data_IF_576406841847
#
_entry.id   IF_576406841847
#
_cell.length_a   1.000
_cell.length_b   1.000
_cell.length_c   1.000
_cell.angle_alpha   90.00
_cell.angle_beta   90.00
_cell.angle_gamma   90.00
#
_symmetry.space_group_name_H-M   'P 1'
#
loop_
_entity.id
_entity.type
_entity.pdbx_description
1 polymer ?
#
# COMPACT_ATOMS: atom_id res chain seq x y z
N UNK A 1 26.91 -6.67 25.60
CA UNK A 1 26.56 -6.54 24.31
C UNK A 1 24.74 -5.95 24.59
N UNK A 2 24.74 -4.84 24.63
CA UNK A 2 23.10 -4.43 24.89
C UNK A 2 21.93 -4.88 24.20
N UNK A 3 21.32 -5.54 24.97
CA UNK A 3 19.94 -6.48 24.98
C UNK A 3 19.41 -6.01 23.30
N UNK A 4 18.92 -6.48 22.60
CA UNK A 4 17.94 -6.83 21.27
C UNK A 4 16.84 -7.56 21.86
N UNK A 5 16.48 -6.13 22.73
CA UNK A 5 14.59 -6.12 22.91
C UNK A 5 14.09 -5.45 21.95
N UNK A 6 14.49 -5.39 20.33
CA UNK A 6 13.11 -4.57 19.16
C UNK A 6 13.61 -5.15 18.03
N UNK A 7 12.19 -5.68 17.49
CA UNK A 7 12.63 -6.06 15.82
C UNK A 7 12.71 -4.55 15.34
N UNK A 8 14.49 -4.63 15.09
CA UNK A 8 14.79 -3.54 14.11
C UNK A 8 13.73 -2.77 13.22
N UNK A 9 13.46 -3.68 12.60
CA UNK A 9 12.94 -3.03 11.23
C UNK A 9 11.68 -2.12 11.56
N UNK A 10 10.82 -2.12 12.77
CA UNK A 10 9.84 -1.38 13.65
C UNK A 10 10.34 0.00 14.51
N UNK A 11 11.38 0.05 14.63
CA UNK A 11 11.85 0.89 15.76
C UNK A 11 11.57 2.04 15.33
N UNK A 12 11.05 2.81 16.40
CA UNK A 12 10.42 4.65 16.32
C UNK A 12 11.90 5.09 16.14
N UNK A 13 12.01 6.59 15.19
CA UNK A 13 12.95 7.81 15.54
C UNK A 13 13.71 7.83 16.66
N UNK A 14 12.24 8.10 17.87
CA UNK A 14 12.68 8.55 18.84
C UNK A 14 13.35 7.77 19.89
N UNK A 15 13.14 6.60 19.53
CA UNK A 15 13.46 5.37 20.24
C UNK A 15 15.33 4.82 20.10
N UNK A 16 15.39 5.04 18.87
CA UNK A 16 17.41 5.12 18.27
C UNK A 16 17.84 6.52 19.20
N UNK A 17 17.48 7.61 18.96
CA UNK A 17 18.12 8.51 19.33
C UNK A 17 18.27 8.75 20.86
N UNK A 18 17.44 8.21 22.01
CA UNK A 18 17.22 8.66 23.29
C UNK A 18 16.81 6.84 23.88
N UNK A 19 16.38 6.42 23.60
CA UNK A 19 15.92 4.47 24.40
C UNK A 19 14.53 5.18 24.58
N UNK A 20 14.04 6.00 24.97
CA UNK A 20 12.39 5.96 25.19
C UNK A 20 11.19 5.91 24.20
N UNK A 21 10.82 5.20 24.94
CA UNK A 21 9.22 4.21 24.62
C UNK A 21 8.09 4.91 25.39
N UNK A 22 7.38 4.86 24.95
CA UNK A 22 5.99 5.65 24.92
C UNK A 22 4.60 5.53 23.75
N UNK A 23 3.69 5.72 23.97
CA UNK A 23 2.54 5.30 23.44
C UNK A 23 2.29 5.95 21.63
N UNK A 24 3.68 6.66 21.54
CA UNK A 24 3.59 7.42 19.92
C UNK A 24 4.93 6.47 19.35
N UNK A 25 5.38 5.55 20.04
CA UNK A 25 6.40 4.35 19.77
C UNK A 25 5.47 2.87 19.58
N UNK A 26 4.65 3.16 20.24
CA UNK A 26 3.44 2.16 19.41
C UNK A 26 2.80 2.26 18.25
N UNK A 27 2.34 3.14 18.28
CA UNK A 27 1.70 4.00 17.20
C UNK A 27 2.70 3.87 15.89
N UNK A 28 3.91 4.64 16.05
CA UNK A 28 4.34 4.01 14.96
C UNK A 28 4.88 2.60 14.78
N UNK A 29 4.74 2.16 15.30
CA UNK A 29 4.83 -0.24 15.10
C UNK A 29 3.74 0.02 14.63
N UNK A 30 2.34 -0.02 14.99
CA UNK A 30 1.55 -0.05 14.31
C UNK A 30 1.11 0.34 12.81
N UNK A 31 1.78 1.36 12.85
CA UNK A 31 1.82 1.98 11.20
C UNK A 31 2.37 1.70 10.27
N UNK A 32 3.71 0.70 10.56
CA UNK A 32 4.73 -0.15 9.88
C UNK A 32 4.48 -1.13 10.13
N UNK A 33 3.73 -1.83 10.80
CA UNK A 33 2.47 -3.19 10.85
C UNK A 33 1.42 -2.75 9.85
N UNK A 34 0.72 -1.77 9.82
CA UNK A 34 -0.05 -1.77 8.87
C UNK A 34 0.16 -1.62 7.17
N UNK A 35 1.53 -0.96 7.12
CA UNK A 35 2.47 -0.87 5.81
C UNK A 35 2.62 -2.27 5.57
N UNK A 36 3.19 -3.32 6.18
CA UNK A 36 3.91 -4.59 5.90
C UNK A 36 2.68 -5.21 5.56
N UNK A 37 1.39 -4.87 6.02
CA UNK A 37 -0.16 -5.90 5.80
C UNK A 37 -0.94 -5.42 4.19
N UNK A 38 -0.38 -4.38 4.25
CA UNK A 38 -1.13 -3.62 2.61
C UNK A 38 -0.30 -3.77 1.35
N UNK A 39 1.40 -3.95 1.91
CA UNK A 39 2.00 -4.15 0.47
C UNK A 39 3.22 -5.77 1.04
N UNK A 40 2.62 -6.81 1.64
CA UNK A 40 3.65 -7.64 1.72
C UNK A 40 4.92 -7.40 2.55
N UNK A 41 5.41 -8.82 3.44
CA UNK A 41 6.33 -9.01 4.21
C UNK A 41 7.58 -8.05 3.80
N UNK A 42 8.29 -8.31 2.08
CA UNK A 42 9.25 -8.45 1.84
C UNK A 42 9.87 -6.74 1.85
N UNK A 43 9.33 -6.14 1.26
CA UNK A 43 9.92 -4.59 1.05
C UNK A 43 10.21 -4.08 2.11
N UNK A 44 10.02 -3.78 3.46
CA UNK A 44 10.56 -3.33 4.51
C UNK A 44 12.28 -4.10 5.16
N UNK A 45 11.86 -5.78 5.15
CA UNK A 45 13.23 -6.16 5.32
C UNK A 45 13.86 -6.45 3.84
N UNK A 46 13.32 -6.58 2.70
CA UNK A 46 14.74 -6.51 1.39
C UNK A 46 15.71 -5.14 1.93
N UNK A 47 14.59 -3.83 2.25
CA UNK A 47 15.67 -2.37 2.20
C UNK A 47 16.39 -2.60 3.47
N UNK A 48 16.13 -3.37 4.54
CA UNK A 48 17.51 -3.17 5.81
C UNK A 48 17.94 -4.21 5.48
N UNK A 49 17.69 -5.08 4.38
CA UNK A 49 19.18 -6.07 4.39
C UNK A 49 20.07 -5.85 3.48
N UNK A 50 19.50 -4.65 2.54
CA UNK A 50 19.73 -4.59 1.34
C UNK A 50 21.10 -2.90 1.92
N UNK A 51 20.49 -2.26 2.61
CA UNK A 51 21.28 -0.98 3.60
C UNK A 51 21.98 -1.18 5.05
N UNK A 52 21.83 -2.90 5.16
CA UNK A 52 22.03 -2.88 6.60
C UNK A 52 21.53 -2.19 7.87
N UNK A 53 22.33 -1.90 8.79
CA UNK A 53 20.97 -1.44 9.85
C UNK A 53 22.06 0.19 9.97
N UNK A 54 23.17 0.48 9.98
CA UNK A 54 23.31 1.67 9.80
C UNK A 54 23.01 2.53 8.50
N UNK A 55 22.30 1.78 7.59
CA UNK A 55 22.06 2.70 6.69
C UNK A 55 20.44 2.75 6.44
N UNK A 56 19.79 1.71 7.37
CA UNK A 56 17.92 1.73 7.63
C UNK A 56 18.04 2.78 8.69
N UNK A 57 18.75 2.67 9.57
CA UNK A 57 18.55 3.78 11.10
C UNK A 57 18.92 5.29 10.10
N UNK A 58 19.51 5.41 9.49
CA UNK A 58 19.52 6.79 8.25
C UNK A 58 17.53 7.33 7.68
N UNK A 59 17.34 6.05 7.06
CA UNK A 59 15.96 6.33 6.55
C UNK A 59 14.79 6.77 7.71
N UNK A 60 15.08 5.80 8.82
CA UNK A 60 13.79 6.19 9.92
C UNK A 60 14.26 7.53 10.15
N UNK A 61 15.46 8.26 10.94
CA UNK A 61 15.62 9.26 11.41
C UNK A 61 15.24 10.53 10.29
N UNK A 62 15.31 10.38 8.90
CA UNK A 62 14.92 10.75 7.97
C UNK A 62 13.22 11.05 7.59
N UNK A 63 12.75 10.31 8.26
CA UNK A 63 11.14 9.57 7.88
C UNK A 63 11.08 8.91 6.54
N UNK A 64 11.95 8.65 6.06
CA UNK A 64 11.77 8.09 4.51
C UNK A 64 11.42 6.24 4.67
N UNK A 65 11.34 6.07 5.44
CA UNK A 65 11.20 4.15 5.57
C UNK A 65 9.75 3.73 5.00
N UNK A 66 9.18 4.29 4.76
CA UNK A 66 8.09 4.39 4.00
C UNK A 66 7.57 5.52 2.64
N UNK A 67 7.60 5.05 1.54
CA UNK A 67 7.39 6.65 0.85
C UNK A 67 5.63 6.02 0.44
N UNK A 68 5.34 7.24 -0.80
CA UNK A 68 4.24 7.04 -1.64
C UNK A 68 3.94 6.06 -2.75
N UNK A 69 5.16 5.47 -3.07
CA UNK A 69 5.55 4.96 -4.06
C UNK A 69 5.87 3.44 -3.66
N UNK A 70 5.67 3.24 -2.69
CA UNK A 70 5.77 1.98 -1.73
C UNK A 70 5.01 0.97 -1.71
N UNK A 71 3.68 2.07 -1.85
CA UNK A 71 2.07 1.18 -1.67
C UNK A 71 1.72 0.52 -2.63
N UNK A 72 1.09 -0.81 -2.86
CA UNK A 72 0.28 -1.08 -4.00
C UNK A 72 -0.73 -0.18 -4.54
N UNK A 73 -1.00 0.03 -5.85
CA UNK A 73 -1.84 0.76 -6.96
C UNK A 73 -2.91 0.93 -6.31
N UNK A 74 -3.66 -0.41 -5.55
CA UNK A 74 -5.28 -0.64 -5.12
C UNK A 74 -5.05 0.72 -4.22
N UNK A 75 -4.05 0.80 -3.17
CA UNK A 75 -4.72 1.31 -1.75
C UNK A 75 -5.27 2.69 -1.93
N UNK A 76 -5.93 2.95 -1.56
CA UNK A 76 -6.84 4.55 -1.32
C UNK A 76 -5.68 5.42 -0.51
N UNK A 77 -5.82 6.44 -1.02
CA UNK A 77 -5.31 8.10 -0.18
C UNK A 77 -5.64 8.08 1.08
N UNK A 78 -6.92 7.33 1.41
CA UNK A 78 -7.16 7.83 3.15
C UNK A 78 -6.88 6.51 3.82
N UNK A 79 -6.07 5.00 3.21
CA UNK A 79 -5.62 4.61 3.82
C UNK A 79 -3.94 4.34 4.26
N UNK A 80 -3.26 5.11 3.07
CA UNK A 80 -2.10 5.72 2.82
C UNK A 80 -2.13 6.91 3.90
N UNK A 81 -2.67 7.97 4.39
CA UNK A 81 -3.02 8.65 4.63
C UNK A 81 -2.82 8.19 6.83
N UNK A 82 -3.64 7.67 6.65
CA UNK A 82 -3.25 7.02 8.07
C UNK A 82 -2.15 6.15 8.50
N UNK A 83 -1.38 5.46 7.55
CA UNK A 83 0.03 5.18 7.93
C UNK A 83 0.91 6.12 8.00
N UNK A 84 1.18 6.73 6.61
CA UNK A 84 1.64 7.61 6.91
C UNK A 84 1.75 9.05 7.94
N UNK A 85 0.69 9.18 8.75
CA UNK A 85 0.55 9.86 10.16
C UNK A 85 1.28 8.63 11.39
N UNK A 86 0.71 7.60 11.22
CA UNK A 86 1.32 7.01 12.21
C UNK A 86 2.52 6.74 12.16
N UNK A 87 3.72 6.33 11.29
CA UNK A 87 4.93 6.50 10.64
C UNK A 87 5.33 7.93 10.95
N UNK A 88 5.12 9.23 11.16
CA UNK A 88 5.15 9.91 11.14
C UNK A 88 6.65 10.36 11.68
N UNK A 89 8.03 10.70 11.50
CA UNK A 89 8.93 11.32 12.31
C UNK A 89 9.10 11.76 13.49
N UNK A 90 8.51 12.76 13.82
CA UNK A 90 8.03 13.40 14.91
C UNK A 90 7.28 13.10 15.75
N UNK A 91 7.11 12.52 16.52
CA UNK A 91 6.01 11.88 17.19
C UNK A 91 4.57 12.91 17.77
N UNK A 92 4.65 13.62 17.69
CA UNK A 92 3.29 15.00 18.05
C UNK A 92 2.94 15.35 16.64
N UNK A 93 3.46 15.11 15.73
CA UNK A 93 2.48 14.56 14.33
C UNK A 93 1.97 13.21 13.94
N UNK A 94 1.92 12.51 15.33
CA UNK A 94 1.36 10.92 14.93
C UNK A 94 0.01 11.31 15.48
N UNK A 95 -0.69 9.83 15.60
CA UNK A 95 -1.72 9.68 16.53
C UNK A 95 -1.53 10.01 17.90
N UNK A 96 -2.24 10.86 18.99
CA UNK A 96 -2.08 10.98 20.03
C UNK A 96 -2.62 10.05 20.68
N UNK A 97 -3.24 8.86 20.87
CA UNK A 97 -3.52 7.87 21.39
C UNK A 97 -3.90 6.52 20.50
N UNK A 98 -4.33 5.43 20.37
CA UNK A 98 -4.56 4.03 20.42
C UNK A 98 -6.34 4.15 19.69
N UNK A 99 -6.96 5.16 20.35
CA UNK A 99 -8.50 5.36 20.50
C UNK A 99 -8.58 6.01 19.42
N UNK A 100 -7.44 6.97 19.04
CA UNK A 100 -7.88 7.97 18.04
C UNK A 100 -6.97 7.68 16.74
N UNK A 101 -6.39 6.99 16.38
CA UNK A 101 -5.73 5.83 15.45
C UNK A 101 -7.13 4.37 15.16
N UNK A 102 -7.62 4.28 16.23
CA UNK A 102 -8.78 3.21 15.51
C UNK A 102 -9.90 3.95 14.80
N UNK A 103 -10.43 5.40 15.35
CA UNK A 103 -11.04 5.77 14.95
C UNK A 103 -11.35 6.22 13.41
N UNK A 104 -9.76 6.89 13.08
CA UNK A 104 -9.17 6.97 11.49
C UNK A 104 -9.28 5.83 10.94
N UNK A 105 -9.48 4.55 10.99
CA UNK A 105 -9.63 2.89 10.28
C UNK A 105 -10.66 3.14 10.11
N UNK A 106 -11.58 3.22 11.28
CA UNK A 106 -13.44 2.96 11.16
C UNK A 106 -13.96 3.68 10.66
N UNK A 107 -13.35 5.25 10.43
CA UNK A 107 -14.14 6.00 9.19
C UNK A 107 -13.69 5.11 7.57
N UNK A 108 -12.68 4.12 7.39
CA UNK A 108 -12.38 3.75 6.06
C UNK A 108 -13.74 2.48 5.69
N UNK A 109 -13.93 2.67 4.78
CA UNK A 109 -15.49 1.99 4.16
C UNK A 109 -14.94 1.64 2.91
N UNK A 110 -14.79 0.64 2.23
CA UNK A 110 -14.66 0.37 0.97
C UNK A 110 -15.02 -1.21 0.27
N UNK A 111 -16.05 -0.90 -0.93
CA UNK A 111 -16.88 -1.78 -1.18
C UNK A 111 -16.15 -2.43 -1.90
N UNK A 112 -15.16 -2.58 -2.42
CA UNK A 112 -14.21 -3.65 -2.89
C UNK A 112 -12.93 -3.86 -2.40
N UNK A 113 -11.68 -4.82 -3.12
CA UNK A 113 -10.94 -5.50 -2.50
C UNK A 113 -10.27 -5.90 -3.99
N UNK A 114 -8.76 -6.31 -4.05
CA UNK A 114 -7.91 -7.11 -4.72
C UNK A 114 -7.10 -8.29 -4.02
N UNK A 115 -7.78 -9.36 -4.65
CA UNK A 115 -6.47 -10.50 -4.24
C UNK A 115 -5.65 -10.62 -5.31
N UNK A 116 -5.16 -11.97 -5.87
CA UNK A 116 -4.01 -12.86 -6.22
C UNK A 116 -5.20 -14.26 -6.42
N UNK A 117 -5.08 -14.67 -7.98
CA UNK A 117 -4.88 -16.05 -8.05
C UNK A 117 -3.96 -16.79 -8.19
N UNK A 118 -4.10 -18.47 -7.81
CA UNK A 118 -2.98 -19.03 -8.32
C UNK A 118 -1.62 -18.71 -9.10
N UNK A 119 -2.07 -17.78 -10.10
CA UNK A 119 -1.11 -17.46 -11.03
C UNK A 119 -0.53 -16.33 -10.79
N UNK A 120 -0.79 -15.40 -9.40
CA UNK A 120 -0.33 -14.25 -9.17
C UNK A 120 -0.94 -13.34 -10.04
N UNK A 121 -2.16 -13.87 -10.88
CA UNK A 121 -3.16 -12.33 -11.19
C UNK A 121 -3.78 -11.75 -10.36
N UNK A 122 -3.37 -10.43 -10.54
CA UNK A 122 -5.21 -9.92 -9.80
C UNK A 122 -6.35 -9.81 -10.31
N UNK A 123 -7.07 -10.27 -9.15
CA UNK A 123 -8.50 -10.33 -9.36
C UNK A 123 -9.43 -9.09 -8.27
N UNK A 124 -10.00 -8.16 -8.61
CA UNK A 124 -10.52 -7.22 -8.38
C UNK A 124 -12.43 -8.15 -7.64
N UNK A 125 -12.98 -7.27 -6.67
CA UNK A 125 -14.06 -8.35 -6.37
C UNK A 125 -14.61 -6.60 -5.36
N UNK A 126 -15.86 -6.75 -5.79
CA UNK A 126 -17.02 -6.63 -4.60
C UNK A 126 -18.33 -6.94 -4.44
N UNK A 127 -19.38 -6.53 -4.25
CA UNK A 127 -20.56 -7.40 -3.77
C UNK A 127 -21.24 -8.31 -5.28
N UNK A 128 -21.28 -7.07 -6.22
CA UNK A 128 -21.66 -7.98 -7.29
C UNK A 128 -20.85 -8.48 -8.30
N UNK A 129 -19.37 -7.56 -8.55
CA UNK A 129 -18.79 -7.92 -9.57
C UNK A 129 -17.49 -8.91 -9.41
N UNK A 130 -16.73 -9.28 -9.91
CA UNK A 130 -15.41 -9.52 -10.17
C UNK A 130 -14.91 -8.83 -11.22
N UNK A 131 -13.37 -8.71 -11.16
CA UNK A 131 -12.71 -7.25 -12.15
C UNK A 131 -11.19 -7.82 -12.67
N UNK A 132 -11.14 -7.90 -13.38
CA UNK A 132 -9.54 -8.22 -14.03
C UNK A 132 -9.24 -7.07 -14.96
N UNK A 133 -7.83 -7.16 -15.81
CA UNK A 133 -7.48 -6.08 -17.03
C UNK A 133 -6.46 -6.78 -17.27
N UNK A 134 -5.85 -6.40 -18.39
CA UNK A 134 -4.73 -6.91 -19.56
C UNK A 134 -4.38 -5.33 -20.10
N UNK A 135 -2.94 -6.03 -19.93
CA UNK A 135 -2.20 -4.35 -20.56
C UNK A 135 -0.92 -5.55 -21.78
N UNK A 136 -1.63 -5.40 -23.04
CA UNK A 136 -1.06 -6.08 -23.97
C UNK A 136 0.20 -5.43 -24.74
N UNK A 137 1.74 -5.34 -24.78
CA UNK A 137 2.40 -4.79 -25.28
C UNK A 137 1.88 -4.59 -27.18
N UNK A 138 2.31 -3.69 -27.52
CA UNK A 138 2.15 -3.17 -29.17
C UNK A 138 3.61 -2.88 -29.23
N UNK A 139 4.07 -3.05 -30.80
CA UNK A 139 5.30 -2.81 -30.97
C UNK A 139 5.64 -0.82 -30.59
N UNK A 140 7.26 -0.32 -31.03
CA UNK A 140 7.25 1.03 -30.36
C UNK A 140 7.17 0.90 -29.21
N UNK A 141 7.17 0.06 -27.65
CA UNK A 141 6.94 0.85 -26.36
C UNK A 141 5.25 0.73 -25.63
N UNK A 142 4.13 0.69 -27.01
CA UNK A 142 2.88 1.06 -26.97
C UNK A 142 2.04 -0.54 -26.16
N UNK A 143 1.00 0.06 -25.28
CA UNK A 143 0.05 -0.63 -24.89
C UNK A 143 -1.33 -0.86 -25.22
N UNK A 144 -1.71 -1.68 -25.15
CA UNK A 144 -3.71 -1.81 -24.92
C UNK A 144 -3.56 -2.51 -23.93
N UNK A 145 -4.29 -1.29 -23.04
CA UNK A 145 -4.64 -1.79 -21.95
C UNK A 145 -6.04 -2.14 -21.55
N UNK A 146 -6.92 -2.62 -20.97
CA UNK A 146 -8.39 -3.57 -21.38
C UNK A 146 -8.64 -3.82 -19.84
N UNK A 147 -9.66 -3.36 -18.96
CA UNK A 147 -10.58 -3.62 -18.25
C UNK A 147 -11.39 -4.51 -18.31
N UNK A 148 -12.27 -5.61 -17.56
CA UNK A 148 -13.15 -6.01 -17.77
C UNK A 148 -13.91 -6.31 -16.21
N UNK A 149 -15.26 -6.71 -16.18
CA UNK A 149 -16.24 -6.09 -14.87
C UNK A 149 -16.92 -8.08 -15.40
N UNK A 150 -16.96 -8.96 -14.55
CA UNK A 150 -17.80 -9.79 -14.59
C UNK A 150 -18.78 -9.98 -13.38
N UNK A 151 -20.32 -10.09 -14.23
CA UNK A 151 -20.90 -10.28 -13.23
C UNK A 151 -20.75 -11.94 -12.03
N UNK A 152 -21.24 -11.47 -11.06
CA UNK A 152 -21.00 -13.47 -10.20
C UNK A 152 -22.38 -13.74 -10.39
N UNK A 153 -23.64 -13.66 -10.40
CA UNK A 153 -24.94 -14.19 -10.60
C UNK A 153 -24.69 -14.66 -12.03
N UNK A 154 -24.79 -13.67 -13.12
CA UNK A 154 -24.75 -14.06 -14.09
C UNK A 154 -23.54 -15.08 -14.85
N UNK A 155 -22.50 -14.55 -14.74
CA UNK A 155 -21.12 -14.74 -15.58
C UNK A 155 -20.94 -13.82 -16.21
N UNK A 156 -21.71 -13.18 -16.58
CA UNK A 156 -21.30 -12.42 -17.90
C UNK A 156 -20.33 -11.21 -18.02
N UNK A 157 -19.71 -11.69 -18.82
CA UNK A 157 -18.29 -10.22 -18.80
C UNK A 157 -18.61 -9.19 -19.70
N UNK A 158 -17.98 -8.27 -19.38
CA UNK A 158 -18.08 -6.59 -19.84
C UNK A 158 -17.09 -6.02 -19.97
N UNK A 159 -17.05 -5.68 -20.77
CA UNK A 159 -15.35 -4.43 -20.96
C UNK A 159 -16.13 -3.23 -20.35
N UNK A 160 -15.03 -2.58 -19.62
CA UNK A 160 -15.10 -1.24 -19.13
C UNK A 160 -14.19 -0.54 -19.47
N UNK A 161 -15.50 0.29 -20.47
CA UNK A 161 -14.90 1.06 -21.31
C UNK A 161 -14.29 2.38 -21.09
N UNK A 162 -14.23 2.82 -19.66
CA UNK A 162 -13.51 3.96 -19.38
C UNK A 162 -12.00 3.84 -18.99
N UNK A 163 -11.98 2.61 -18.41
CA UNK A 163 -10.32 2.23 -18.12
C UNK A 163 -10.04 1.29 -19.20
N UNK A 164 -10.62 1.65 -20.54
CA UNK A 164 -10.05 0.76 -21.34
C UNK A 164 -9.37 1.55 -22.82
N UNK A 165 -7.76 1.52 -22.82
CA UNK A 165 -7.37 2.50 -24.05
C UNK A 165 -6.27 1.87 -24.91
N UNK A 166 -6.39 1.30 -26.26
CA UNK A 166 -5.57 1.48 -27.22
C UNK A 166 -4.31 2.75 -27.22
N UNK A 167 -3.27 1.73 -28.10
CA UNK A 167 -2.14 2.39 -28.50
C UNK A 167 -1.46 3.26 -27.59
N UNK A 168 -1.40 3.17 -25.84
CA UNK A 168 -1.05 3.82 -25.08
C UNK A 168 0.14 3.65 -24.64
N UNK A 169 1.26 4.57 -24.06
CA UNK A 169 2.56 4.71 -23.56
C UNK A 169 2.38 3.57 -22.46
N UNK A 170 3.58 3.06 -21.91
CA UNK A 170 3.72 2.68 -20.94
C UNK A 170 3.21 3.46 -19.40
N UNK A 171 3.83 4.12 -19.33
CA UNK A 171 3.50 5.49 -18.19
C UNK A 171 1.77 5.43 -18.33
N UNK A 172 1.38 5.58 -18.90
CA UNK A 172 -0.23 6.04 -19.42
C UNK A 172 -1.06 4.68 -19.11
N UNK A 173 -0.29 3.26 -19.98
CA UNK A 173 -1.07 2.12 -19.36
C UNK A 173 -1.03 1.99 -17.75
N UNK A 174 0.26 2.09 -16.93
CA UNK A 174 -0.07 1.85 -15.39
C UNK A 174 -0.58 2.98 -14.69
N UNK A 175 -0.76 4.07 -15.26
CA UNK A 175 -1.71 5.17 -14.28
C UNK A 175 -2.97 4.58 -14.55
N UNK A 176 -3.93 3.93 -15.72
CA UNK A 176 -4.87 3.63 -16.26
C UNK A 176 -5.26 2.27 -15.13
N UNK A 177 -3.87 1.33 -14.88
CA UNK A 177 -4.63 0.15 -14.31
C UNK A 177 -4.24 0.49 -12.54
N UNK A 178 -3.27 1.69 -12.16
CA UNK A 178 -3.89 2.13 -10.78
C UNK A 178 -5.35 3.05 -11.04
N UNK A 179 -5.75 3.91 -11.94
CA UNK A 179 -7.00 4.64 -11.82
C UNK A 179 -8.29 3.39 -11.47
N UNK A 180 -8.15 2.68 -12.24
CA UNK A 180 -9.24 1.28 -12.20
C UNK A 180 -8.82 0.32 -10.78
N UNK A 181 -7.88 0.53 -10.63
CA UNK A 181 -7.47 -0.48 -9.37
C UNK A 181 -8.52 0.08 -8.32
N UNK A 182 -7.51 1.13 -7.83
CA UNK A 182 -8.35 2.06 -7.34
C UNK A 182 -10.12 2.21 -7.22
N UNK A 183 -10.45 2.47 -8.14
CA UNK A 183 -11.87 2.63 -8.48
C UNK A 183 -12.68 1.15 -8.12
N UNK A 184 -12.20 0.30 -8.11
CA UNK A 184 -12.73 -0.79 -7.71
C UNK A 184 -12.97 -1.06 -6.27
N UNK A 185 -11.70 -0.32 -5.48
CA UNK A 185 -11.93 -0.11 -3.99
C UNK A 185 -12.85 0.74 -3.52
N UNK A 186 -13.00 1.88 -4.51
CA UNK A 186 -13.48 3.24 -3.44
C UNK A 186 -14.76 3.26 -3.72
N UNK A 187 -15.43 2.03 -4.97
CA UNK A 187 -16.53 2.33 -5.46
C UNK A 187 -16.97 3.32 -6.27
#
# INVERSE_FOLDING_TARGET
MPNRLFYLPHVAPEVLRTGNVSVQTDIYQAGITAFRLLNGFGKIHDRFNSLGQAGFNRLIQQGKVIQSGDFFPFIPQSLKRVVKKAVHVDPASRFQSALEMRRALERLGYPGYWTCDSTGRFVGHNASYEFRFEAQPKGAGLFDFTAFKKNKATGRETRVGEYSTKNVLRRQSDELKRNFMQRVVTG
#
